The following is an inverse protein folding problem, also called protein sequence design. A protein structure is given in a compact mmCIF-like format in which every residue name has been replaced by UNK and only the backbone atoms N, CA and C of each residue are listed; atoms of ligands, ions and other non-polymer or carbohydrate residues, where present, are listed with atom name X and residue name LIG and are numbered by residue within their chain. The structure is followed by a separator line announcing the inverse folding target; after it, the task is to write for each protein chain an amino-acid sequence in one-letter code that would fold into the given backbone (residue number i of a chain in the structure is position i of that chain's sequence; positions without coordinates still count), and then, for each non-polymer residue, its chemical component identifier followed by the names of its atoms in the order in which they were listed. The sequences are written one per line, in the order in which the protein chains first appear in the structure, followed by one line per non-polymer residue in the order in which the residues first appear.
data_IF_971488541997
#
_entry.id   IF_971488541997
#
_cell.length_a   1.000
_cell.length_b   1.000
_cell.length_c   1.000
_cell.angle_alpha   90.00
_cell.angle_beta   90.00
_cell.angle_gamma   90.00
#
_symmetry.space_group_name_H-M   'P 1'
#
loop_
_entity.id
_entity.type
_entity.pdbx_description
1 polymer ?
#
# COMPACT_ATOMS: atom_id res chain seq x y z
N UNK A 1 -11.64 29.50 14.01
CA UNK A 1 -12.65 29.43 12.85
C UNK A 1 -12.20 28.52 11.97
N UNK A 2 -12.87 27.04 11.54
CA UNK A 2 -12.64 25.86 10.74
C UNK A 2 -12.25 26.42 9.19
N UNK A 3 -11.82 25.38 8.49
CA UNK A 3 -11.67 25.29 6.90
C UNK A 3 -12.83 25.69 6.22
N UNK A 4 -13.81 25.19 6.48
CA UNK A 4 -15.14 25.55 6.06
C UNK A 4 -15.41 27.02 6.08
N UNK A 5 -15.27 27.91 7.28
CA UNK A 5 -16.02 28.91 7.72
C UNK A 5 -14.81 30.07 7.35
N UNK A 6 -13.74 29.67 7.30
CA UNK A 6 -12.52 30.23 6.26
C UNK A 6 -13.11 30.47 4.75
N UNK A 7 -13.39 28.85 3.88
CA UNK A 7 -13.48 29.26 3.13
C UNK A 7 -14.94 30.18 2.29
N UNK A 8 -16.22 29.78 2.96
CA UNK A 8 -17.07 30.59 2.79
C UNK A 8 -16.83 32.23 3.36
N UNK A 9 -16.17 32.88 4.19
CA UNK A 9 -15.81 33.65 4.13
C UNK A 9 -14.92 34.65 3.03
N UNK A 10 -14.03 34.02 2.51
CA UNK A 10 -13.21 34.02 1.54
C UNK A 10 -14.05 34.58 0.25
N UNK A 11 -15.06 33.42 -0.04
CA UNK A 11 -16.07 33.64 -1.50
C UNK A 11 -17.08 34.56 -1.11
N UNK A 12 -17.41 35.26 0.65
CA UNK A 12 -18.64 35.62 0.75
C UNK A 12 -19.01 37.43 -0.19
N UNK A 13 -17.62 37.45 -0.24
CA UNK A 13 -18.03 39.18 -1.52
C UNK A 13 -18.60 38.83 -2.57
N UNK A 14 -18.70 37.64 -3.15
CA UNK A 14 -19.13 37.02 -4.04
C UNK A 14 -20.73 36.64 -4.22
N UNK A 15 -21.33 37.05 -2.97
CA UNK A 15 -22.36 36.65 -2.69
C UNK A 15 -23.49 38.38 -2.39
N UNK A 16 -24.62 38.40 -2.87
CA UNK A 16 -25.40 40.10 -2.61
C UNK A 16 -25.60 40.24 -1.03
N UNK A 17 -25.57 39.13 -0.20
CA UNK A 17 -25.71 39.45 0.89
C UNK A 17 -24.47 39.34 1.73
N UNK A 18 -23.83 39.07 1.04
CA UNK A 18 -21.65 38.64 1.96
C UNK A 18 -21.87 37.26 2.85
N UNK A 19 -22.74 36.27 2.05
CA UNK A 19 -22.75 34.74 2.34
C UNK A 19 -23.75 34.09 1.50
N UNK A 20 -23.23 32.87 0.80
CA UNK A 20 -23.90 32.36 0.20
C UNK A 20 -25.42 31.74 0.98
N UNK A 21 -26.36 32.17 0.47
CA UNK A 21 -27.55 32.26 0.81
C UNK A 21 -28.21 30.63 0.59
N UNK A 22 -28.35 29.64 1.08
CA UNK A 22 -28.81 28.22 0.30
C UNK A 22 -29.91 28.02 0.21
N UNK A 23 -31.08 28.73 0.85
CA UNK A 23 -32.65 28.91 0.22
C UNK A 23 -32.70 29.90 -1.17
N UNK A 24 -31.43 30.88 -1.39
CA UNK A 24 -31.58 31.27 -2.72
C UNK A 24 -31.17 30.31 -3.99
N UNK A 25 -31.92 29.63 -4.74
CA UNK A 25 -31.74 29.01 -6.24
C UNK A 25 -30.41 29.51 -6.86
N UNK A 26 -30.21 30.70 -6.97
CA UNK A 26 -28.87 31.22 -7.55
C UNK A 26 -27.53 31.30 -6.98
N UNK A 27 -27.68 31.88 -5.25
CA UNK A 27 -27.00 31.62 -4.41
C UNK A 27 -26.25 30.09 -4.89
N UNK A 28 -27.19 29.02 -4.34
CA UNK A 28 -26.97 27.43 -4.08
C UNK A 28 -26.04 27.39 -5.47
N UNK A 29 -26.43 27.60 -6.90
CA UNK A 29 -25.98 27.45 -8.16
C UNK A 29 -24.44 27.94 -8.20
N UNK A 30 -24.42 29.12 -7.57
CA UNK A 30 -22.90 29.45 -7.53
C UNK A 30 -22.00 28.93 -6.61
N UNK A 31 -22.68 28.72 -5.55
CA UNK A 31 -21.99 28.02 -4.50
C UNK A 31 -21.47 26.67 -4.82
N UNK A 32 -22.07 25.97 -5.68
CA UNK A 32 -22.06 24.16 -6.15
C UNK A 32 -21.27 25.11 -7.40
N UNK A 33 -21.11 25.81 -7.94
CA UNK A 33 -19.88 26.25 -9.34
C UNK A 33 -18.40 26.22 -8.80
N UNK A 34 -18.68 27.30 -7.69
CA UNK A 34 -17.13 27.92 -6.91
C UNK A 34 -16.98 26.16 -6.20
N UNK A 35 -17.48 25.35 -5.75
CA UNK A 35 -16.99 24.48 -4.86
C UNK A 35 -16.84 22.69 -5.93
N UNK A 36 -17.39 23.07 -7.22
CA UNK A 36 -17.27 22.12 -8.35
C UNK A 36 -15.71 22.82 -8.42
N UNK A 37 -15.43 23.78 -9.13
CA UNK A 37 -13.55 24.52 -9.59
C UNK A 37 -12.88 23.90 -8.66
N UNK A 38 -12.97 23.99 -7.35
CA UNK A 38 -11.99 23.79 -6.19
C UNK A 38 -12.00 22.36 -6.14
N UNK A 39 -13.21 21.40 -6.72
CA UNK A 39 -12.77 19.97 -6.79
C UNK A 39 -12.44 19.41 -7.92
N UNK A 40 -12.47 20.23 -8.89
CA UNK A 40 -11.66 20.09 -10.81
C UNK A 40 -9.94 19.96 -10.43
N UNK A 41 -9.73 19.42 -9.87
CA UNK A 41 -8.29 19.63 -10.45
C UNK A 41 -8.07 19.50 -11.95
N UNK A 42 -6.68 20.09 -12.45
CA UNK A 42 -6.61 20.48 -13.99
C UNK A 42 -6.00 19.31 -14.69
N UNK A 43 -7.04 18.23 -14.34
CA UNK A 43 -6.57 16.63 -15.65
C UNK A 43 -6.87 16.92 -16.44
N UNK A 44 -7.45 17.42 -16.92
CA UNK A 44 -7.51 17.81 -18.46
C UNK A 44 -6.34 18.82 -19.19
N UNK A 45 -5.87 19.66 -17.92
CA UNK A 45 -4.62 20.10 -18.13
C UNK A 45 -3.46 19.23 -18.58
N UNK A 46 -3.23 18.55 -17.55
CA UNK A 46 -2.64 17.89 -17.18
C UNK A 46 -2.40 16.63 -18.29
N UNK A 47 -3.40 16.19 -18.71
CA UNK A 47 -3.89 15.16 -19.96
C UNK A 47 -3.06 15.83 -21.24
N UNK A 48 -4.08 17.41 -21.26
CA UNK A 48 -2.92 17.87 -22.54
C UNK A 48 -1.69 17.69 -22.49
N UNK A 49 -1.14 18.23 -21.49
CA UNK A 49 0.44 18.39 -21.62
C UNK A 49 1.05 16.99 -21.89
N UNK A 50 0.73 15.53 -21.08
CA UNK A 50 1.35 14.72 -21.08
C UNK A 50 0.90 13.80 -22.39
N UNK A 51 -0.13 13.96 -23.22
CA UNK A 51 -0.34 13.89 -24.66
C UNK A 51 0.73 14.13 -25.46
N UNK A 52 1.03 15.62 -25.04
CA UNK A 52 2.20 16.68 -26.31
C UNK A 52 3.23 16.19 -25.81
N UNK A 53 3.63 16.42 -24.41
CA UNK A 53 5.15 15.65 -23.82
C UNK A 53 5.62 14.51 -24.21
N UNK A 54 4.68 13.24 -24.58
CA UNK A 54 4.82 11.83 -24.20
C UNK A 54 4.99 11.51 -25.16
N UNK A 55 3.65 12.16 -26.33
CA UNK A 55 3.31 11.60 -27.09
C UNK A 55 2.16 10.15 -27.64
N UNK A 56 1.20 10.88 -25.74
CA UNK A 56 0.32 9.47 -25.91
C UNK A 56 -0.96 9.64 -26.37
N UNK A 57 -2.25 9.42 -26.39
CA UNK A 57 -3.67 9.39 -26.74
C UNK A 57 -4.33 9.12 -25.36
N UNK A 58 -5.76 9.32 -25.78
CA UNK A 58 -6.61 9.53 -24.71
C UNK A 58 -7.03 7.73 -24.48
N UNK A 59 -6.63 7.15 -24.91
CA UNK A 59 -6.36 5.60 -25.07
C UNK A 59 -5.40 4.92 -23.79
N UNK A 60 -5.06 6.12 -23.62
CA UNK A 60 -3.69 5.89 -22.24
C UNK A 60 -4.57 6.43 -20.90
N UNK A 61 -5.27 7.08 -21.18
CA UNK A 61 -6.61 7.38 -19.23
C UNK A 61 -7.55 7.14 -19.61
N UNK A 62 -7.66 6.23 -18.15
CA UNK A 62 -8.89 5.69 -17.92
C UNK A 62 -9.46 6.24 -16.50
N UNK A 63 -10.43 7.25 -16.78
CA UNK A 63 -10.97 8.04 -15.73
C UNK A 63 -11.29 7.12 -14.53
N UNK A 64 -10.93 7.46 -13.45
CA UNK A 64 -11.63 6.47 -12.41
C UNK A 64 -12.57 7.94 -10.92
N UNK A 65 -11.91 9.32 -11.54
CA UNK A 65 -12.81 10.07 -10.55
C UNK A 65 -12.68 11.22 -11.48
N UNK A 66 -13.27 12.80 -11.31
CA UNK A 66 -13.19 13.86 -11.94
C UNK A 66 -11.30 14.26 -11.72
N UNK A 67 -11.07 13.62 -10.62
CA UNK A 67 -9.61 14.54 -9.89
C UNK A 67 -8.78 13.19 -9.88
N UNK A 68 -8.80 12.04 -10.75
CA UNK A 68 -8.01 10.80 -10.85
C UNK A 68 -8.30 9.71 -11.84
N UNK A 69 -6.86 9.53 -12.70
CA UNK A 69 -6.83 8.66 -13.59
C UNK A 69 -5.84 7.51 -13.80
N UNK A 70 -6.54 6.58 -14.60
CA UNK A 70 -5.26 5.35 -14.65
C UNK A 70 -4.35 6.42 -15.79
N UNK A 71 -3.67 6.31 -16.19
CA UNK A 71 -1.83 6.74 -17.11
C UNK A 71 -1.80 5.21 -17.45
N UNK A 72 -2.30 4.53 -18.51
CA UNK A 72 -1.87 3.73 -18.97
C UNK A 72 -0.49 3.39 -20.00
N UNK A 73 0.34 2.74 -19.67
CA UNK A 73 1.64 2.88 -20.50
C UNK A 73 2.08 1.45 -20.97
N UNK A 74 3.26 0.93 -21.49
CA UNK A 74 3.66 0.00 -21.73
C UNK A 74 4.15 -0.58 -20.31
N UNK A 75 4.28 -1.80 -19.49
CA UNK A 75 4.79 -1.83 -18.68
C UNK A 75 5.69 -1.88 -17.95
N UNK A 76 6.77 -2.42 -18.87
CA UNK A 76 8.18 -2.04 -18.39
C UNK A 76 9.02 -0.98 -18.64
N UNK A 77 8.23 0.00 -19.33
CA UNK A 77 8.25 1.71 -19.74
C UNK A 77 7.92 2.53 -18.35
N UNK A 78 6.99 1.97 -17.28
CA UNK A 78 6.27 2.84 -16.60
C UNK A 78 7.37 4.12 -15.97
N UNK A 79 8.26 3.12 -15.24
CA UNK A 79 9.60 4.08 -14.39
C UNK A 79 10.52 5.04 -15.47
N UNK A 80 10.81 4.72 -16.67
CA UNK A 80 10.70 5.93 -17.66
C UNK A 80 9.88 7.19 -18.11
N UNK A 81 8.34 6.58 -17.87
CA UNK A 81 7.99 7.16 -18.15
C UNK A 81 7.26 8.27 -16.82
N UNK A 82 7.51 7.76 -15.60
CA UNK A 82 7.86 8.31 -14.03
C UNK A 82 8.78 9.25 -14.85
N UNK A 83 10.18 9.09 -14.84
CA UNK A 83 11.37 9.93 -14.77
C UNK A 83 10.53 10.67 -15.83
N UNK A 84 10.18 10.63 -17.04
CA UNK A 84 10.00 11.63 -17.90
C UNK A 84 9.05 12.73 -17.21
N UNK A 85 8.11 12.58 -16.89
CA UNK A 85 6.86 13.32 -16.23
C UNK A 85 7.56 14.06 -15.12
N UNK A 86 8.34 13.33 -14.35
CA UNK A 86 8.74 14.09 -13.07
C UNK A 86 9.10 15.29 -13.25
N UNK A 87 9.72 15.14 -15.03
CA UNK A 87 11.00 16.11 -15.54
C UNK A 87 10.24 17.38 -16.22
N UNK A 88 8.66 17.40 -16.12
CA UNK A 88 7.47 18.30 -16.64
C UNK A 88 7.22 18.91 -15.04
N UNK A 89 7.03 20.51 -15.68
CA UNK A 89 6.96 21.60 -14.56
C UNK A 89 5.12 20.89 -14.14
N UNK A 90 5.26 21.10 -12.51
CA UNK A 90 3.60 21.24 -11.81
C UNK A 90 3.59 19.70 -11.70
N UNK A 91 4.17 18.46 -12.25
CA UNK A 91 4.44 16.84 -12.18
C UNK A 91 5.22 16.71 -10.68
N UNK A 92 4.36 16.07 -9.99
CA UNK A 92 5.41 15.35 -9.04
C UNK A 92 4.83 13.69 -8.76
N UNK A 93 6.16 13.12 -8.59
CA UNK A 93 5.90 11.56 -8.41
C UNK A 93 5.91 11.42 -6.83
N UNK A 94 4.35 10.33 -6.45
CA UNK A 94 4.38 10.36 -5.22
C UNK A 94 4.44 8.06 -5.27
N UNK A 95 5.53 7.35 -4.92
CA UNK A 95 5.53 6.66 -5.06
C UNK A 95 4.66 5.89 -3.71
N UNK A 96 4.29 6.50 -3.18
CA UNK A 96 3.23 5.83 -1.86
C UNK A 96 1.57 6.40 -2.36
N UNK A 97 1.51 6.28 -3.46
CA UNK A 97 0.18 7.06 -3.74
C UNK A 97 -0.66 5.41 -4.12
N UNK A 98 -1.60 5.29 -3.16
CA UNK A 98 -2.92 4.08 -3.21
C UNK A 98 -3.16 3.83 -4.12
N UNK A 99 -3.41 2.28 -4.49
CA UNK A 99 -4.12 1.83 -6.49
C UNK A 99 -3.10 1.38 -7.18
N UNK A 100 -1.81 2.23 -7.48
CA UNK A 100 -0.65 1.34 -7.95
C UNK A 100 0.26 0.76 -7.28
N UNK A 101 1.61 -0.14 -8.24
CA UNK A 101 1.89 -1.02 -7.37
C UNK A 101 3.16 0.13 -7.20
N UNK A 102 3.68 1.22 -8.23
CA UNK A 102 4.59 1.67 -8.84
C UNK A 102 4.09 3.32 -8.33
N UNK A 103 3.37 3.86 -6.97
CA UNK A 103 2.86 4.99 -6.92
C UNK A 103 2.12 5.49 -8.30
N UNK A 104 2.09 7.14 -8.22
CA UNK A 104 1.64 7.66 -9.27
C UNK A 104 1.65 9.12 -9.66
N UNK A 105 1.82 9.92 -10.21
CA UNK A 105 2.02 11.38 -10.31
C UNK A 105 1.51 12.30 -10.08
N UNK A 106 0.98 13.30 -9.33
CA UNK A 106 0.35 14.60 -9.24
C UNK A 106 0.73 15.71 -10.19
N UNK A 107 -0.67 16.46 -10.43
CA UNK A 107 -0.62 17.46 -10.66
C UNK A 107 -1.70 18.59 -10.63
N UNK A 108 -1.70 19.50 -9.99
CA UNK A 108 -2.37 21.12 -9.40
C UNK A 108 -3.67 19.78 -9.03
N UNK A 109 -4.12 18.91 -7.99
CA UNK A 109 -4.72 18.60 -7.40
C UNK A 109 -5.30 17.14 -8.12
N UNK A 110 -4.69 16.79 -9.34
CA UNK A 110 -5.13 15.37 -9.77
C UNK A 110 -4.36 14.58 -9.88
N UNK A 111 -4.67 13.32 -10.07
CA UNK A 111 -3.94 12.37 -9.38
C UNK A 111 -3.61 11.18 -10.73
N UNK A 112 -2.80 11.05 -11.01
CA UNK A 112 -2.03 9.55 -12.36
C UNK A 112 -1.92 8.36 -12.26
N UNK A 113 -2.17 7.40 -11.82
CA UNK A 113 -1.71 6.25 -11.68
C UNK A 113 -1.28 5.59 -12.38
N UNK A 114 0.05 4.81 -12.83
CA UNK A 114 0.67 4.48 -13.60
C UNK A 114 0.27 3.00 -13.60
N UNK A 115 -0.37 2.54 -14.94
CA UNK A 115 -0.69 1.29 -14.87
C UNK A 115 -0.19 0.63 -16.20
N UNK A 116 -0.55 -0.69 -16.05
CA UNK A 116 0.19 -1.10 -17.69
C UNK A 116 -0.79 -1.02 -18.72
N UNK A 117 -0.64 -1.10 -19.63
CA UNK A 117 -1.41 -0.62 -20.85
C UNK A 117 -2.12 -2.52 -21.42
N UNK A 118 -1.42 -3.33 -21.06
CA UNK A 118 -2.24 -4.59 -21.16
C UNK A 118 -2.04 -5.79 -20.01
N UNK A 119 -2.34 -5.59 -18.81
CA UNK A 119 -2.52 -6.75 -17.97
C UNK A 119 -3.32 -6.59 -17.40
N UNK A 120 -4.52 -7.52 -16.94
CA UNK A 120 -4.67 -7.71 -15.79
C UNK A 120 -3.39 -8.90 -15.92
N UNK A 121 -2.89 -9.21 -14.17
CA UNK A 121 -2.23 -10.13 -13.79
C UNK A 121 -0.83 -9.87 -13.58
N UNK A 122 -0.08 -10.11 -12.48
CA UNK A 122 1.50 -9.81 -11.94
C UNK A 122 2.07 -10.80 -12.90
N UNK A 123 2.89 -10.28 -13.87
CA UNK A 123 4.21 -11.05 -14.53
C UNK A 123 4.51 -9.72 -15.44
N UNK A 124 5.53 -9.16 -15.31
CA UNK A 124 6.59 -8.75 -16.19
C UNK A 124 7.57 -8.16 -14.68
N UNK A 125 9.13 -8.23 -15.12
CA UNK A 125 10.00 -7.77 -13.93
C UNK A 125 10.50 -6.20 -14.82
N UNK A 126 11.14 -5.36 -14.03
CA UNK A 126 11.35 -4.16 -14.52
C UNK A 126 10.26 -3.10 -13.49
N UNK A 127 9.42 -3.59 -12.78
CA UNK A 127 8.69 -2.52 -12.59
C UNK A 127 8.29 -2.82 -10.76
N UNK A 128 8.49 -3.73 -10.39
CA UNK A 128 8.25 -3.98 -8.73
C UNK A 128 9.81 -3.14 -7.98
N UNK A 129 9.45 -3.10 -6.71
CA UNK A 129 10.44 -2.67 -6.20
C UNK A 129 11.72 -2.93 -5.94
N UNK A 130 11.42 -4.38 -5.89
CA UNK A 130 12.64 -5.03 -6.54
C UNK A 130 13.51 -5.02 -7.42
N UNK A 131 13.20 -4.70 -8.50
CA UNK A 131 13.43 -5.05 -9.62
C UNK A 131 14.43 -3.26 -9.72
N UNK A 132 13.36 -2.13 -9.62
CA UNK A 132 14.65 -1.28 -9.14
C UNK A 132 15.69 -1.19 -8.60
N UNK A 133 15.50 -1.50 -7.87
CA UNK A 133 16.62 -1.59 -6.55
C UNK A 133 17.77 -3.09 -7.55
N UNK A 134 17.65 -4.00 -7.93
CA UNK A 134 18.08 -4.78 -9.27
C UNK A 134 18.89 -4.06 -9.80
N UNK A 135 18.45 -3.08 -10.73
CA UNK A 135 18.52 -2.61 -12.05
C UNK A 135 19.49 -1.84 -11.75
N UNK A 136 18.91 -0.71 -10.29
CA UNK A 136 20.19 0.51 -10.19
C UNK A 136 21.27 -0.59 -9.48
N UNK A 137 21.29 -1.08 -8.87
CA UNK A 137 22.63 -1.86 -8.13
C UNK A 137 23.49 -2.27 -9.48
N UNK A 138 22.93 -3.24 -10.39
CA UNK A 138 23.52 -3.67 -11.79
C UNK A 138 24.27 -2.65 -12.55
N UNK A 139 23.56 -1.42 -12.69
CA UNK A 139 23.95 -0.21 -13.28
C UNK A 139 25.46 0.16 -12.34
N UNK A 140 25.26 0.73 -11.42
CA UNK A 140 26.39 0.87 -10.23
C UNK A 140 27.55 0.00 -10.34
N UNK A 141 27.36 -1.02 -9.99
CA UNK A 141 28.14 -1.81 -10.37
C UNK A 141 29.55 -2.15 -11.43
N UNK A 142 28.34 -1.79 -12.64
CA UNK A 142 28.83 -1.36 -14.10
C UNK A 142 30.12 -0.60 -14.15
N UNK A 143 29.58 0.80 -13.22
CA UNK A 143 30.07 1.78 -12.92
C UNK A 143 31.21 2.38 -11.71
N UNK A 144 31.96 0.62 -11.86
CA UNK A 144 32.91 0.34 -10.74
C UNK A 144 32.17 0.22 -9.16
N UNK A 145 31.06 0.51 -8.59
CA UNK A 145 31.16 0.29 -7.45
C UNK A 145 31.42 -0.81 -6.99
N UNK A 146 32.00 -1.19 -5.77
CA UNK A 146 32.73 -2.57 -5.11
C UNK A 146 31.83 -2.78 -3.85
N UNK A 147 31.13 -1.56 -3.20
CA UNK A 147 30.41 -1.77 -1.75
C UNK A 147 28.91 -1.67 -2.32
N UNK A 148 27.98 -2.21 -1.70
CA UNK A 148 26.62 -1.52 -1.43
C UNK A 148 26.47 -1.06 0.21
N UNK A 149 25.58 0.20 0.43
CA UNK A 149 25.80 0.50 1.57
C UNK A 149 24.37 0.85 1.81
N UNK A 150 22.77 0.21 2.30
CA UNK A 150 22.03 0.37 2.61
C UNK A 150 22.06 1.63 3.75
N UNK A 151 21.49 3.25 3.39
CA UNK A 151 21.69 3.78 5.14
C UNK A 151 20.65 4.47 5.31
N UNK A 152 20.20 4.24 6.42
CA UNK A 152 18.83 4.65 7.20
C UNK A 152 19.26 5.57 8.56
N UNK A 153 17.88 6.17 8.87
CA UNK A 153 18.02 7.05 10.04
C UNK A 153 18.61 6.05 11.60
N UNK A 154 18.14 4.71 11.36
CA UNK A 154 18.58 3.81 12.84
C UNK A 154 19.33 3.56 12.30
N UNK A 155 20.17 3.12 11.37
CA UNK A 155 21.11 2.09 11.16
C UNK A 155 21.91 1.91 9.63
N UNK A 156 22.77 1.32 9.55
CA UNK A 156 23.28 1.25 7.71
C UNK A 156 23.98 -0.23 7.66
N UNK A 157 23.36 -0.78 6.88
CA UNK A 157 23.83 -2.02 6.00
C UNK A 157 24.84 -1.90 5.17
N UNK A 158 26.18 -2.21 5.99
CA UNK A 158 27.32 -2.16 4.74
C UNK A 158 27.76 -3.55 3.98
N UNK A 159 27.44 -3.64 2.85
CA UNK A 159 27.79 -5.35 2.08
C UNK A 159 28.97 -4.35 1.27
N UNK A 160 29.83 -5.66 1.19
CA UNK A 160 31.42 -5.27 0.93
C UNK A 160 32.11 -5.97 -0.47
N UNK A 161 32.53 -5.98 -1.33
CA UNK A 161 33.18 -6.73 -2.50
C UNK A 161 31.96 -7.41 -3.30
N UNK A 162 30.55 -5.96 -3.26
CA UNK A 162 29.86 -6.98 -4.30
C UNK A 162 30.08 -7.11 -5.24
N UNK A 163 29.40 -8.46 -6.30
CA UNK A 163 29.45 -8.79 -7.35
C UNK A 163 28.64 -9.52 -8.59
N UNK A 164 27.49 -9.45 -7.72
CA UNK A 164 26.05 -9.43 -8.01
C UNK A 164 24.99 -9.08 -7.31
N UNK A 165 23.89 -9.06 -7.81
CA UNK A 165 22.40 -9.02 -7.13
C UNK A 165 21.71 -9.97 -8.04
N UNK A 166 20.45 -10.58 -7.39
CA UNK A 166 19.38 -11.38 -8.06
C UNK A 166 18.24 -11.42 -7.35
N UNK A 167 17.21 -11.10 -8.05
CA UNK A 167 15.77 -10.80 -7.49
C UNK A 167 15.46 -12.96 -7.43
N UNK A 168 14.85 -13.48 -5.78
CA UNK A 168 14.43 -14.56 -5.81
C UNK A 168 13.25 -14.21 -5.21
N UNK A 169 12.53 -13.37 -5.35
CA UNK A 169 11.11 -13.29 -4.82
C UNK A 169 9.68 -14.27 -5.05
N UNK A 170 10.50 -15.41 -5.95
CA UNK A 170 9.84 -16.17 -6.59
C UNK A 170 9.62 -17.31 -5.93
N UNK A 171 10.88 -17.62 -5.66
CA UNK A 171 11.07 -18.93 -4.34
C UNK A 171 10.68 -18.69 -3.19
N UNK A 172 9.22 -18.83 -3.31
CA UNK A 172 8.72 -19.23 -2.42
C UNK A 172 8.82 -20.06 -1.58
N UNK A 173 9.64 -21.51 -1.84
CA UNK A 173 10.01 -22.62 -1.52
C UNK A 173 10.33 -22.46 0.29
N UNK A 174 10.07 -23.39 1.09
CA UNK A 174 10.36 -23.46 2.58
C UNK A 174 10.78 -22.10 3.09
N UNK A 175 9.93 -21.38 3.38
CA UNK A 175 9.13 -19.99 3.53
C UNK A 175 10.34 -18.92 3.54
N UNK A 176 11.19 -18.85 2.81
CA UNK A 176 11.80 -17.94 2.54
C UNK A 176 11.68 -16.36 2.43
N UNK A 177 11.83 -15.15 2.68
CA UNK A 177 12.39 -13.94 2.68
C UNK A 177 12.28 -12.78 1.90
N UNK A 178 13.77 -13.29 1.34
CA UNK A 178 14.40 -12.70 0.10
C UNK A 178 13.50 -12.23 -0.39
N UNK A 179 13.46 -11.05 -1.19
CA UNK A 179 13.14 -10.44 -2.47
C UNK A 179 13.92 -10.48 -3.05
N UNK A 180 15.12 -10.23 -2.94
CA UNK A 180 16.71 -10.10 -3.74
C UNK A 180 17.47 -10.69 -3.00
N UNK A 181 18.75 -11.07 -3.38
CA UNK A 181 20.08 -11.89 -3.02
C UNK A 181 21.15 -10.84 -3.52
N UNK A 182 21.63 -10.15 -2.68
CA UNK A 182 23.02 -9.64 -2.73
C UNK A 182 24.23 -10.33 -2.60
N UNK A 183 25.28 -10.95 -3.59
CA UNK A 183 26.43 -11.33 -3.43
C UNK A 183 27.64 -10.48 -3.08
N UNK A 184 28.46 -10.65 -2.46
CA UNK A 184 29.64 -9.96 -1.98
C UNK A 184 30.41 -11.04 -0.96
N UNK A 185 31.19 -10.33 0.63
CA UNK A 185 32.12 -11.12 1.09
C UNK A 185 31.37 -12.32 1.81
N UNK A 186 29.56 -12.30 1.95
CA UNK A 186 28.94 -13.45 2.03
C UNK A 186 27.38 -13.55 1.15
N UNK A 187 26.68 -13.90 1.14
CA UNK A 187 25.42 -13.84 0.59
C UNK A 187 24.70 -13.21 1.33
N UNK A 188 23.99 -11.91 1.07
CA UNK A 188 22.63 -11.40 1.87
C UNK A 188 21.43 -11.23 1.10
N UNK A 189 20.61 -12.24 1.79
CA UNK A 189 19.23 -12.06 1.51
C UNK A 189 18.58 -10.94 2.29
N UNK A 190 17.75 -10.20 1.30
CA UNK A 190 17.05 -8.84 1.78
C UNK A 190 15.77 -8.82 1.28
N UNK A 191 15.07 -8.92 2.37
CA UNK A 191 13.59 -8.56 1.99
C UNK A 191 13.22 -6.85 1.80
N UNK A 192 12.43 -6.61 0.79
CA UNK A 192 11.95 -5.45 0.47
C UNK A 192 10.86 -5.09 0.77
N UNK A 193 10.52 -4.09 1.87
CA UNK A 193 9.27 -3.47 1.84
C UNK A 193 8.61 -2.13 1.67
N UNK A 194 8.00 -1.81 0.87
CA UNK A 194 7.26 0.06 1.12
C UNK A 194 6.87 0.80 2.20
N UNK A 195 7.17 1.65 2.14
CA UNK A 195 7.27 2.88 3.28
C UNK A 195 5.67 2.90 4.04
N UNK A 196 4.95 2.34 3.10
CA UNK A 196 3.32 2.61 3.34
C UNK A 196 3.06 0.89 3.36
N UNK A 197 4.10 -0.25 3.63
CA UNK A 197 3.25 -1.15 3.87
C UNK A 197 2.27 -2.01 4.58
N UNK A 198 1.43 -2.57 4.34
CA UNK A 198 0.34 -2.64 5.40
C UNK A 198 0.28 -3.75 6.03
N UNK A 199 1.39 -4.82 5.79
CA UNK A 199 1.00 -6.10 6.05
C UNK A 199 2.76 -6.99 6.06
N UNK A 200 2.81 -7.74 6.92
CA UNK A 200 4.06 -8.86 7.03
C UNK A 200 3.80 -9.53 5.51
N UNK A 201 2.71 -10.70 6.03
CA UNK A 201 2.27 -11.69 4.95
C UNK A 201 0.75 -11.72 4.76
N UNK A 202 0.99 -12.36 3.97
CA UNK A 202 -0.87 -13.50 3.60
C UNK A 202 -0.87 -14.31 4.51
N UNK A 203 -1.57 -14.84 4.87
CA UNK A 203 -1.43 -15.80 6.42
C UNK A 203 -2.08 -16.93 6.80
N UNK A 204 -2.97 -17.57 5.25
CA UNK A 204 -4.27 -18.08 4.95
C UNK A 204 -3.76 -19.38 5.37
N UNK A 205 -2.68 -19.84 4.72
CA UNK A 205 -1.70 -20.90 5.10
C UNK A 205 -1.43 -21.61 6.65
N UNK A 206 -0.70 -20.18 6.83
CA UNK A 206 -0.32 -20.63 8.52
C UNK A 206 -1.49 -20.67 9.60
N UNK A 207 -3.10 -19.76 9.37
CA UNK A 207 -3.81 -19.35 10.23
C UNK A 207 -4.98 -20.36 9.74
N UNK A 208 -4.76 -21.24 8.19
CA UNK A 208 -6.61 -22.16 7.63
C UNK A 208 -7.22 -22.21 9.20
N UNK A 209 -7.10 -22.78 9.83
CA UNK A 209 -7.83 -23.45 11.03
C UNK A 209 -8.50 -22.85 12.14
N UNK A 210 -7.79 -21.38 11.98
CA UNK A 210 -8.22 -20.29 13.10
C UNK A 210 -9.47 -19.64 12.24
N UNK A 211 -9.14 -19.56 10.77
CA UNK A 211 -9.96 -18.35 9.87
C UNK A 211 -11.27 -19.52 9.65
N UNK A 212 -10.41 -20.65 9.76
CA UNK A 212 -12.26 -21.89 9.61
C UNK A 212 -13.04 -21.80 10.52
N UNK A 213 -12.08 -22.36 11.62
CA UNK A 213 -12.92 -22.06 13.14
C UNK A 213 -13.96 -20.61 13.45
N UNK A 214 -13.23 -19.75 13.16
CA UNK A 214 -13.84 -18.74 13.40
C UNK A 214 -14.78 -18.21 12.60
N UNK A 215 -14.89 -18.87 11.39
CA UNK A 215 -15.75 -18.51 10.19
C UNK A 215 -17.50 -19.30 10.69
N UNK A 216 -16.85 -20.44 11.26
CA UNK A 216 -17.92 -21.49 11.43
C UNK A 216 -18.62 -21.09 13.00
N UNK A 217 -17.70 -20.51 14.00
CA UNK A 217 -18.64 -20.04 15.23
C UNK A 217 -19.50 -18.93 14.56
N UNK A 218 -18.80 -18.07 14.38
CA UNK A 218 -19.54 -16.26 13.42
C UNK A 218 -20.86 -17.55 12.88
N UNK A 219 -21.18 -18.00 12.17
CA UNK A 219 -21.63 -18.66 11.35
C UNK A 219 -23.24 -19.35 12.37
N UNK A 220 -23.00 -19.74 13.28
CA UNK A 220 -23.78 -20.39 14.60
C UNK A 220 -23.92 -19.45 15.63
N UNK A 221 -23.19 -18.44 15.82
CA UNK A 221 -23.72 -17.18 16.30
C UNK A 221 -23.34 -17.48 18.05
N UNK A 222 -22.26 -18.19 17.72
CA UNK A 222 -20.92 -18.04 19.02
C UNK A 222 -20.69 -16.57 19.53
N UNK A 223 -20.31 -15.68 18.67
CA UNK A 223 -20.01 -14.45 19.05
C UNK A 223 -21.08 -13.50 19.10
N UNK A 224 -23.14 -13.40 18.78
CA UNK A 224 -24.26 -12.82 18.62
C UNK A 224 -23.89 -12.20 19.80
N UNK A 225 -24.66 -11.00 20.13
CA UNK A 225 -24.66 -10.03 18.76
C UNK A 225 -23.46 -9.13 18.43
N UNK A 226 -22.41 -8.96 19.23
CA UNK A 226 -21.41 -8.52 19.19
C UNK A 226 -20.40 -8.87 17.61
N UNK A 227 -20.52 -10.08 16.98
CA UNK A 227 -20.25 -10.30 15.78
C UNK A 227 -20.98 -11.21 15.23
N UNK A 228 -21.74 -10.62 13.86
CA UNK A 228 -22.32 -11.65 13.00
C UNK A 228 -21.97 -11.80 11.66
N UNK A 229 -22.58 -12.95 10.89
CA UNK A 229 -22.35 -12.33 9.41
C UNK A 229 -23.90 -12.14 8.92
N UNK A 230 -23.67 -10.65 7.67
CA UNK A 230 -24.44 -10.51 7.10
C UNK A 230 -24.13 -11.10 5.38
N UNK A 231 -24.84 -11.25 4.09
CA UNK A 231 -24.61 -11.41 3.39
C UNK A 231 -23.71 -10.34 2.58
N UNK A 232 -23.02 -10.54 1.80
CA UNK A 232 -22.25 -9.64 0.45
C UNK A 232 -23.06 -9.52 -0.30
N UNK A 233 -23.79 -7.77 -0.66
CA UNK A 233 -24.19 -7.53 -1.88
C UNK A 233 -23.06 -6.58 -2.58
N UNK A 234 -22.91 -6.89 -3.92
CA UNK A 234 -22.24 -5.82 -4.95
C UNK A 234 -22.74 -4.87 -4.84
N UNK A 235 -21.73 -4.02 -5.83
CA UNK A 235 -22.44 -2.38 -6.27
C UNK A 235 -23.83 -3.06 -7.47
N UNK A 236 -24.42 -3.68 -7.55
CA UNK A 236 -25.91 -4.32 -8.50
C UNK A 236 -26.57 -4.95 -7.84
N UNK A 237 -25.81 -5.05 -6.27
CA UNK A 237 -27.39 -5.19 -5.89
C UNK A 237 -27.99 -6.97 -5.32
N UNK A 238 -26.69 -7.67 -6.38
CA UNK A 238 -26.04 -8.77 -6.05
C UNK A 238 -25.65 -9.64 -5.14
N UNK A 239 -26.17 -10.58 -4.50
CA UNK A 239 -25.68 -11.00 -2.92
C UNK A 239 -24.72 -12.25 -3.39
N UNK A 240 -23.80 -12.60 -3.37
CA UNK A 240 -22.30 -13.06 -3.79
C UNK A 240 -22.36 -14.43 -2.57
N UNK A 241 -23.06 -15.95 -2.96
CA UNK A 241 -23.03 -17.15 -2.11
C UNK A 241 -21.98 -17.44 -1.39
N UNK A 242 -21.94 -17.63 -0.45
CA UNK A 242 -20.85 -18.22 0.40
C UNK A 242 -19.57 -16.89 0.84
N UNK A 243 -19.98 -15.81 0.48
CA UNK A 243 -19.51 -14.50 1.23
C UNK A 243 -20.55 -13.45 2.11
N UNK A 244 -19.88 -13.34 3.24
CA UNK A 244 -20.48 -12.83 4.26
C UNK A 244 -19.21 -11.57 4.88
N UNK A 245 -20.33 -10.15 5.05
CA UNK A 245 -19.28 -9.19 5.82
C UNK A 245 -20.09 -9.50 7.61
N UNK A 246 -18.87 -9.06 7.89
CA UNK A 246 -18.98 -9.05 9.47
C UNK A 246 -19.67 -7.97 9.88
N UNK A 247 -20.29 -7.84 10.96
CA UNK A 247 -20.86 -6.97 11.74
C UNK A 247 -21.32 -6.95 13.28
N UNK A 248 -21.43 -6.10 13.90
CA UNK A 248 -22.20 -5.99 15.66
C UNK A 248 -23.41 -5.35 15.14
N UNK A 249 -24.48 -6.43 15.67
CA UNK A 249 -25.89 -6.59 15.11
C UNK A 249 -26.54 -5.28 16.40
N UNK A 250 -26.08 -5.23 17.07
CA UNK A 250 -26.24 -4.18 18.47
C UNK A 250 -26.20 -2.38 17.81
N UNK A 251 -25.11 -2.49 17.07
CA UNK A 251 -25.03 -1.13 16.29
C UNK A 251 -24.98 -1.05 14.89
N UNK A 252 -25.50 -2.08 14.41
CA UNK A 252 -25.73 -2.40 12.81
C UNK A 252 -24.44 -1.81 12.10
N UNK A 253 -23.20 -1.74 12.47
CA UNK A 253 -21.98 -1.29 12.06
C UNK A 253 -21.14 -2.85 11.90
N UNK A 254 -20.59 -2.40 10.29
CA UNK A 254 -19.58 -2.95 9.88
C UNK A 254 -18.48 -3.28 10.52
N UNK A 255 -17.64 -4.45 10.84
CA UNK A 255 -16.59 -5.14 11.77
C UNK A 255 -15.87 -5.55 10.41
N UNK A 256 -14.90 -4.56 10.24
CA UNK A 256 -13.55 -4.49 9.47
C UNK A 256 -12.63 -5.39 9.62
N UNK A 257 -12.73 -6.21 10.89
CA UNK A 257 -11.63 -6.94 11.07
C UNK A 257 -11.76 -7.63 12.77
N UNK A 258 -10.57 -8.91 12.68
CA UNK A 258 -10.91 -9.57 13.96
C UNK A 258 -9.30 -9.55 13.98
N UNK A 259 -9.19 -9.09 15.51
CA UNK A 259 -7.63 -9.40 15.65
C UNK A 259 -7.66 -10.18 16.40
N UNK A 260 -6.66 -11.68 16.22
CA UNK A 260 -6.79 -12.30 17.20
C UNK A 260 -5.57 -12.65 18.38
N UNK A 261 -6.19 -12.23 19.48
CA UNK A 261 -5.17 -12.40 20.51
C UNK A 261 -4.59 -13.31 21.06
N UNK A 262 -3.67 -13.75 21.97
CA UNK A 262 -3.02 -14.60 23.10
C UNK A 262 -2.67 -15.98 22.06
N UNK A 263 -2.27 -15.61 20.81
CA UNK A 263 -1.66 -17.01 19.83
C UNK A 263 -0.52 -17.59 20.51
N UNK A 264 -0.39 -18.93 20.83
CA UNK A 264 0.00 -19.72 21.86
C UNK A 264 1.59 -19.74 21.23
N UNK A 265 1.75 -19.70 19.65
CA UNK A 265 2.90 -19.13 19.23
C UNK A 265 2.90 -18.17 17.68
N UNK A 266 3.54 -16.83 17.55
CA UNK A 266 3.58 -15.86 17.25
C UNK A 266 4.42 -15.90 15.80
N UNK A 267 5.30 -16.96 15.84
CA UNK A 267 6.06 -17.12 14.41
C UNK A 267 6.85 -15.96 13.90
N UNK A 268 7.69 -15.05 15.28
CA UNK A 268 7.39 -13.63 14.72
C UNK A 268 8.87 -13.60 13.33
N UNK A 269 9.93 -14.43 14.05
CA UNK A 269 11.50 -14.43 13.02
C UNK A 269 10.58 -15.49 12.13
N UNK A 270 9.85 -16.22 11.84
CA UNK A 270 9.89 -16.56 10.78
C UNK A 270 8.87 -15.55 9.95
N UNK A 271 7.75 -15.19 10.57
CA UNK A 271 6.93 -13.97 9.57
C UNK A 271 7.75 -12.78 9.08
N UNK A 272 9.03 -12.40 9.92
CA UNK A 272 9.42 -11.48 9.72
C UNK A 272 10.44 -11.52 8.47
N UNK A 273 11.64 -12.52 8.88
CA UNK A 273 12.52 -12.66 8.35
C UNK A 273 12.95 -13.75 7.23
N UNK A 274 11.86 -15.21 7.63
CA UNK A 274 11.85 -16.07 7.24
C UNK A 274 12.64 -17.33 7.77
N UNK A 275 12.69 -18.46 6.63
CA UNK A 275 13.92 -19.55 6.94
C UNK A 275 15.54 -18.73 6.13
N UNK A 276 15.71 -18.07 5.77
CA UNK A 276 16.44 -17.70 5.06
C UNK A 276 17.60 -16.24 5.62
N UNK A 277 16.58 -15.98 7.19
CA UNK A 277 16.95 -14.56 7.90
C UNK A 277 17.20 -13.73 7.03
N UNK A 278 16.30 -13.00 6.01
CA UNK A 278 16.78 -11.92 5.51
C UNK A 278 16.50 -10.32 6.07
N UNK A 279 17.36 -9.71 5.60
CA UNK A 279 17.49 -8.61 6.80
C UNK A 279 16.28 -7.99 5.73
N UNK A 280 15.28 -6.89 6.50
CA UNK A 280 14.00 -6.36 6.14
C UNK A 280 14.75 -4.74 5.87
N UNK A 281 14.44 -3.78 4.70
CA UNK A 281 14.21 -2.84 3.98
C UNK A 281 13.64 -2.24 3.72
N UNK A 282 13.38 -0.95 4.33
CA UNK A 282 12.15 -0.01 3.93
C UNK A 282 12.28 0.99 2.93
N UNK A 283 11.45 0.64 1.65
CA UNK A 283 11.88 2.22 1.28
C UNK A 283 11.27 1.50 -0.20
N UNK A 284 10.48 2.94 -0.74
CA UNK A 284 9.29 2.86 -1.97
C UNK A 284 10.51 3.49 -3.35
N UNK A 285 11.57 2.46 -3.69
CA UNK A 285 12.28 3.13 -4.27
C UNK A 285 12.21 3.90 -5.94
N UNK A 286 13.21 5.39 -6.05
CA UNK A 286 13.17 5.75 -6.64
C UNK A 286 14.69 5.75 -7.52
N UNK A 287 15.06 6.52 -8.50
CA UNK A 287 16.40 6.59 -8.91
C UNK A 287 16.94 7.64 -8.21
N UNK A 288 16.66 8.58 -7.47
CA UNK A 288 17.31 9.60 -6.59
C UNK A 288 17.71 8.61 -5.41
N UNK A 289 17.09 7.47 -5.04
CA UNK A 289 17.99 7.05 -3.68
C UNK A 289 19.19 6.58 -4.03
N UNK A 290 19.98 6.44 -5.17
CA UNK A 290 21.03 6.26 -5.42
C UNK A 290 22.17 6.63 -5.28
N UNK A 291 23.10 6.81 -4.90
CA UNK A 291 24.11 7.93 -4.71
C UNK A 291 25.46 6.62 -5.14
N UNK A 292 26.59 7.40 -6.12
CA UNK A 292 27.51 6.48 -6.21
C UNK A 292 28.38 7.47 -5.73
N UNK A 293 29.31 7.21 -4.49
CA UNK A 293 31.00 8.25 -3.69
C UNK A 293 32.13 7.30 -4.12
N UNK A 294 33.33 7.26 -4.48
CA UNK A 294 33.88 6.68 -4.88
C UNK A 294 33.87 4.98 -5.28
N UNK A 295 33.75 4.07 -4.55
CA UNK A 295 33.60 2.87 -4.83
C UNK A 295 32.40 2.08 -3.95
N UNK A 296 31.57 3.07 -3.66
CA UNK A 296 30.55 3.50 -2.60
C UNK A 296 29.28 3.62 -3.06
N UNK A 297 28.18 2.76 -3.51
CA UNK A 297 27.16 2.75 -3.85
C UNK A 297 25.82 2.76 -2.07
N UNK A 298 25.76 4.54 -2.48
CA UNK A 298 25.18 4.37 -1.27
C UNK A 298 23.26 4.50 -1.65
N UNK A 299 22.50 4.45 -0.74
CA UNK A 299 21.08 3.24 -1.28
C UNK A 299 20.23 3.90 -0.35
N UNK A 300 19.56 4.83 -0.09
CA UNK A 300 18.47 5.54 1.25
C UNK A 300 17.78 4.91 1.20
N UNK A 301 17.34 4.60 2.77
CA UNK A 301 16.20 3.86 2.75
C UNK A 301 15.96 3.96 4.31
N UNK A 302 14.27 4.21 4.49
CA UNK A 302 13.91 4.82 5.51
C UNK A 302 13.90 4.05 7.28
N UNK A 303 14.23 2.63 6.70
CA UNK A 303 14.55 1.69 8.42
C UNK A 303 14.82 0.55 7.75
N UNK A 304 16.01 0.03 8.32
CA UNK A 304 16.57 -1.48 8.48
C UNK A 304 16.05 -2.20 10.07
N UNK A 305 15.72 -3.39 8.99
CA UNK A 305 15.13 -4.44 10.28
C UNK A 305 15.97 -5.39 10.22
N UNK A 306 16.86 -6.00 11.33
CA UNK A 306 17.72 -7.46 11.42
C UNK A 306 17.42 -8.17 12.59
N UNK A 307 16.84 -7.41 13.60
CA UNK A 307 16.92 -8.54 14.52
C UNK A 307 14.87 -7.55 15.36
N UNK A 308 14.68 -8.60 16.44
CA UNK A 308 13.61 -8.29 16.92
C UNK A 308 13.72 -6.62 17.63
N UNK A 309 14.41 -6.42 17.66
CA UNK A 309 14.85 -5.34 18.55
C UNK A 309 14.43 -4.04 18.10
N UNK A 310 14.72 -4.16 16.50
CA UNK A 310 14.35 -2.97 15.71
C UNK A 310 12.96 -3.33 15.32
N UNK A 311 12.46 -4.77 15.43
CA UNK A 311 10.77 -4.83 15.56
C UNK A 311 9.69 -3.59 16.75
N UNK A 312 10.64 -4.23 18.01
CA UNK A 312 10.17 -3.68 18.98
C UNK A 312 10.13 -1.91 18.87
N UNK A 313 11.33 -1.93 18.35
CA UNK A 313 11.57 -0.15 18.10
C UNK A 313 10.52 0.45 17.24
N UNK A 314 10.46 -0.06 16.31
CA UNK A 314 9.26 0.32 15.08
C UNK A 314 7.68 -0.19 15.44
N UNK A 315 7.48 -0.04 16.81
CA UNK A 315 6.49 -1.31 16.91
C UNK A 315 5.63 -1.72 15.34
N UNK A 316 6.41 -2.87 15.55
CA UNK A 316 6.30 -3.76 14.26
C UNK A 316 5.84 -4.83 14.47
N UNK A 317 5.50 -5.01 15.82
CA UNK A 317 4.98 -6.54 15.68
C UNK A 317 3.79 -7.58 15.15
N UNK A 318 4.01 -8.61 14.70
CA UNK A 318 3.33 -9.34 14.03
C UNK A 318 2.28 -9.23 14.34
N UNK A 319 0.99 -8.70 13.97
CA UNK A 319 -0.58 -9.04 14.68
C UNK A 319 -1.61 -9.45 13.59
N UNK A 320 -2.03 -10.96 14.12
CA UNK A 320 -3.40 -11.41 13.42
C UNK A 320 -4.32 -10.60 13.13
N UNK A 321 -4.66 -10.25 11.97
CA UNK A 321 -5.49 -9.47 11.86
C UNK A 321 -7.01 -10.22 10.43
N UNK A 322 -7.94 -11.12 10.88
CA UNK A 322 -8.77 -11.61 9.86
C UNK A 322 -9.64 -10.52 9.54
N UNK A 323 -9.65 -10.50 8.33
CA UNK A 323 -10.61 -9.56 7.58
C UNK A 323 -11.66 -9.74 6.35
N UNK A 324 -12.69 -8.99 5.87
CA UNK A 324 -13.00 -9.51 4.86
C UNK A 324 -12.31 -9.76 3.32
N UNK A 325 -12.86 -10.31 2.65
CA UNK A 325 -11.81 -10.62 1.18
C UNK A 325 -12.92 -11.49 0.24
N UNK A 326 -13.00 -10.79 -0.42
CA UNK A 326 -14.54 -11.29 -1.56
C UNK A 326 -14.10 -12.52 -2.45
N UNK A 327 -12.59 -12.41 -2.00
CA UNK A 327 -12.20 -13.90 -3.06
C UNK A 327 -12.19 -14.91 -2.22
N UNK A 328 -12.63 -15.05 -1.23
CA UNK A 328 -12.25 -16.04 0.09
C UNK A 328 -13.44 -17.47 0.32
N UNK A 329 -14.36 -17.94 -1.05
CA UNK A 329 -15.63 -18.49 -0.70
C UNK A 329 -15.28 -19.34 0.21
N UNK A 330 -14.49 -20.08 0.49
CA UNK A 330 -13.83 -21.34 1.26
C UNK A 330 -14.13 -21.03 2.91
N UNK A 331 -14.01 -19.87 3.31
CA UNK A 331 -13.82 -19.38 4.70
C UNK A 331 -14.92 -18.36 4.81
N UNK A 332 -16.00 -18.26 3.94
CA UNK A 332 -17.23 -17.44 4.01
C UNK A 332 -16.51 -15.64 3.92
N UNK A 333 -15.88 -15.23 3.01
CA UNK A 333 -15.38 -14.34 3.10
C UNK A 333 -14.15 -13.46 3.64
N UNK A 334 -13.29 -14.95 4.28
CA UNK A 334 -12.56 -14.24 5.45
C UNK A 334 -10.91 -14.37 4.88
N UNK A 335 -9.99 -13.71 4.97
CA UNK A 335 -9.19 -13.43 5.03
C UNK A 335 -7.88 -13.46 6.13
N UNK A 336 -6.89 -14.70 6.52
CA UNK A 336 -5.99 -14.20 7.47
C UNK A 336 -4.82 -12.99 7.13
N UNK A 337 -4.75 -12.51 7.21
CA UNK A 337 -2.87 -11.19 7.28
C UNK A 337 -2.08 -10.82 8.79
N UNK A 338 -0.75 -10.61 8.64
CA UNK A 338 -0.54 -10.56 9.28
C UNK A 338 -0.18 -8.98 8.87
N UNK A 339 -0.38 -8.15 10.09
CA UNK A 339 0.35 -6.67 10.22
C UNK A 339 0.85 -6.13 10.83
N UNK A 340 2.13 -5.25 10.52
CA UNK A 340 2.70 -4.60 11.92
C UNK A 340 2.00 -3.74 12.45
N UNK A 341 2.15 -4.09 13.76
CA UNK A 341 1.43 -3.47 15.07
C UNK A 341 0.86 -2.01 15.31
N UNK A 342 1.92 -1.51 14.67
CA UNK A 342 0.99 0.36 14.62
C UNK A 342 0.53 0.27 13.28
N UNK A 343 -0.24 -0.79 12.82
CA UNK A 343 -1.32 -1.07 11.24
C UNK A 343 -2.42 -0.83 11.95
N UNK A 344 -2.44 -1.48 12.95
CA UNK A 344 -3.43 -2.26 13.97
C UNK A 344 -3.99 -1.20 15.05
N UNK A 345 -2.84 -0.81 15.66
CA UNK A 345 -3.01 -0.16 17.11
C UNK A 345 -2.37 1.67 16.85
N UNK A 346 -2.91 2.65 17.31
CA UNK A 346 -2.48 4.01 17.34
C UNK A 346 -3.00 4.29 19.12
N UNK A 347 -1.62 4.28 19.56
CA UNK A 347 -2.28 4.97 21.11
C UNK A 347 -2.72 3.92 22.02
N UNK A 348 -2.25 2.59 21.66
CA UNK A 348 -3.26 1.40 22.57
C UNK A 348 -4.32 1.25 21.92
N UNK A 349 -5.11 2.17 21.55
CA UNK A 349 -6.16 1.83 20.73
C UNK A 349 -6.46 1.42 19.26
N UNK A 350 -7.64 0.55 19.26
CA UNK A 350 -7.30 -0.28 17.64
C UNK A 350 -8.19 0.81 16.75
N UNK A 351 -7.45 0.33 15.47
CA UNK A 351 -7.74 1.69 14.16
C UNK A 351 -9.10 0.74 13.49
N UNK A 352 -10.13 1.52 13.51
CA UNK A 352 -11.06 1.45 12.96
C UNK A 352 -11.66 0.42 13.29
N UNK A 353 -12.92 0.00 12.70
CA UNK A 353 -13.93 -0.65 13.86
C UNK A 353 -13.93 -2.53 13.34
N UNK A 354 -12.49 -2.76 14.67
CA UNK A 354 -12.55 -4.33 14.56
C UNK A 354 -12.55 -4.68 16.50
N UNK A 355 -12.86 -6.05 16.19
CA UNK A 355 -12.85 -6.76 17.74
C UNK A 355 -11.71 -7.31 17.76
N UNK A 356 -11.34 -7.49 19.02
CA UNK A 356 -10.54 -8.52 19.72
C UNK A 356 -10.72 -9.89 20.23
N UNK A 357 -10.16 -11.16 19.91
CA UNK A 357 -11.17 -11.94 20.51
C UNK A 357 -9.72 -13.07 20.68
N UNK A 358 -9.46 -13.54 21.69
CA UNK A 358 -8.70 -14.23 22.40
C UNK A 358 -8.35 -15.92 21.27
N UNK A 359 -7.09 -16.18 21.34
CA UNK A 359 -7.32 -17.44 20.33
C UNK A 359 -7.65 -18.56 20.59
N UNK A 360 -7.85 -19.10 22.12
CA UNK A 360 -8.71 -20.08 22.81
C UNK A 360 -10.06 -19.89 23.08
N UNK A 361 -11.19 -18.86 22.67
CA UNK A 361 -12.39 -18.51 22.50
C UNK A 361 -12.92 -18.99 20.83
N UNK A 362 -11.25 -18.50 19.78
CA UNK A 362 -12.21 -19.46 18.63
C UNK A 362 -11.83 -20.88 18.50
N UNK A 363 -11.11 -21.08 19.41
CA UNK A 363 -10.31 -22.82 19.10
C UNK A 363 -11.19 -23.65 20.18
N UNK A 364 -12.28 -23.36 21.18
CA UNK A 364 -12.93 -24.13 21.70
C UNK A 364 -13.91 -25.15 21.01
#
# INVERSE_FOLDING_TARGET
MDSITKFLNSISYKFPKGYPDINDPKDKEMLFEIANSLLEGDAEEAIFILKKELNLTDENFSKLSSVRYKLLVPRAERYDYIQKIENIEDFEYDPNIKGSSIGGVTYKGSTFLLKPSGAQGRASAGTENEDVLENEIKKYLEMGATNVIFDAPNKSLTIKNVTDISGVGYDVAGGKKADVVIKGDKTYPISIKKDNAGFWESSDSRYKDVVKKLSEKIKKGDFAPELVFKPFVDKLGREKEGINLMHDDRTDTKVTGVIVTDLPNKDEESIIFGSDNAVVIYRSYSSKDFKLVDNNLYIEVSKIIEDLKDVEEFNLEPILNIRHDSTRTATGGLRATVQPENKIYRDSKVIGNKVEIPYNKIMS
#
